data_IF_466391740045
#
_entry.id   IF_466391740045
#
_cell.length_a   1.000
_cell.length_b   1.000
_cell.length_c   1.000
_cell.angle_alpha   90.00
_cell.angle_beta   90.00
_cell.angle_gamma   90.00
#
_symmetry.space_group_name_H-M   'P 1'
#
loop_
_entity.id
_entity.type
_entity.pdbx_description
1 polymer ?
#
# COMPACT_ATOMS: atom_id res chain seq x y z
N UNK A 1 15.61 6.31 10.99
CA UNK A 1 15.39 4.83 11.12
C UNK A 1 14.19 4.54 10.56
N UNK A 2 12.95 4.70 11.85
CA UNK A 2 12.17 4.66 12.01
C UNK A 2 10.95 4.87 10.49
N UNK A 3 11.38 5.82 9.87
CA UNK A 3 10.48 6.12 8.93
C UNK A 3 10.54 5.12 7.64
N UNK A 4 12.21 4.90 7.63
CA UNK A 4 12.23 3.97 6.09
C UNK A 4 11.60 2.39 6.82
N UNK A 5 12.14 1.98 7.61
CA UNK A 5 11.69 0.70 8.58
C UNK A 5 10.40 0.51 8.35
N UNK A 6 9.42 1.64 8.44
CA UNK A 6 7.87 1.86 8.05
C UNK A 6 7.93 1.21 6.74
N UNK A 7 7.99 2.12 6.00
CA UNK A 7 7.65 2.08 4.48
C UNK A 7 8.34 0.47 3.79
N UNK A 8 9.51 0.51 4.44
CA UNK A 8 10.40 -1.34 3.73
C UNK A 8 9.37 -2.22 4.72
N UNK A 9 8.69 -1.98 5.57
CA UNK A 9 7.41 -3.56 5.82
C UNK A 9 6.45 -2.94 5.57
N UNK A 10 5.55 -1.58 4.69
CA UNK A 10 4.93 -1.10 4.15
C UNK A 10 4.87 -2.25 2.64
N UNK A 11 5.96 -1.93 1.97
CA UNK A 11 6.24 -2.46 0.96
C UNK A 11 5.91 -3.89 0.97
N UNK A 12 6.58 -4.66 1.50
CA UNK A 12 6.72 -6.44 1.97
C UNK A 12 5.29 -6.69 2.38
N UNK A 13 4.96 -6.04 3.27
CA UNK A 13 3.11 -6.80 3.41
C UNK A 13 1.89 -5.99 2.06
N UNK A 14 2.57 -5.15 1.55
CA UNK A 14 1.79 -4.60 0.33
C UNK A 14 1.64 -5.47 -1.06
N UNK A 15 2.70 -5.94 -1.36
CA UNK A 15 3.37 -6.76 -2.36
C UNK A 15 2.73 -8.62 -2.05
N UNK A 16 3.09 -9.34 -0.71
CA UNK A 16 1.88 -9.86 -0.77
C UNK A 16 0.17 -10.11 -0.49
N UNK A 17 0.07 -8.67 -0.38
CA UNK A 17 -1.11 -8.53 -0.24
C UNK A 17 -1.93 -9.00 -1.61
N UNK A 18 -1.13 -7.61 -2.18
CA UNK A 18 -1.54 -7.77 -3.91
C UNK A 18 -1.69 -9.01 -4.43
N UNK A 19 -0.77 -10.16 -4.07
CA UNK A 19 -0.62 -11.21 -4.73
C UNK A 19 -1.89 -12.23 -4.39
N UNK A 20 -2.29 -12.01 -3.24
CA UNK A 20 -3.62 -12.42 -2.18
C UNK A 20 -4.66 -12.08 -3.51
N UNK A 21 -4.97 -10.85 -3.44
CA UNK A 21 -6.20 -9.76 -4.14
C UNK A 21 -6.19 -10.56 -5.17
N UNK A 22 -5.25 -10.11 -6.07
CA UNK A 22 -4.96 -10.63 -7.69
C UNK A 22 -5.34 -11.76 -7.80
N UNK A 23 -4.90 -12.66 -7.10
CA UNK A 23 -5.28 -14.10 -7.70
C UNK A 23 -6.66 -14.65 -7.23
N UNK A 24 -7.12 -14.27 -6.26
CA UNK A 24 -8.75 -14.10 -5.87
C UNK A 24 -9.50 -13.25 -7.00
N UNK A 25 -9.24 -12.09 -7.31
CA UNK A 25 -9.81 -11.07 -8.66
C UNK A 25 -9.72 -11.86 -9.78
N UNK A 26 -8.52 -12.60 -10.23
CA UNK A 26 -7.91 -13.26 -11.60
C UNK A 26 -9.01 -14.54 -11.37
N UNK A 27 -9.40 -15.34 -10.16
CA UNK A 27 -10.19 -16.21 -10.42
C UNK A 27 -11.50 -16.25 -10.25
N UNK A 28 -12.14 -14.79 -10.25
CA UNK A 28 -13.25 -14.02 -10.29
C UNK A 28 -13.56 -13.61 -11.74
N UNK A 29 -12.61 -13.11 -12.27
CA UNK A 29 -13.22 -11.92 -13.21
C UNK A 29 -12.66 -13.55 -14.70
N UNK A 30 -12.10 -14.73 -14.26
CA UNK A 30 -11.59 -15.35 -15.31
C UNK A 30 -10.31 -14.69 -16.10
N UNK A 31 -9.91 -13.57 -15.73
CA UNK A 31 -8.71 -13.13 -15.93
C UNK A 31 -7.49 -13.89 -15.96
N UNK A 32 -5.80 -13.12 -17.29
CA UNK A 32 -5.18 -13.40 -16.97
C UNK A 32 -4.42 -13.17 -15.35
N UNK A 33 -4.08 -13.84 -14.22
CA UNK A 33 -3.14 -13.38 -13.27
C UNK A 33 -1.64 -13.04 -13.63
N UNK A 34 -1.52 -11.81 -13.14
CA UNK A 34 -0.03 -11.61 -13.44
C UNK A 34 0.66 -11.05 -12.45
N UNK A 35 1.37 -11.98 -11.57
CA UNK A 35 1.67 -11.82 -10.68
C UNK A 35 2.61 -10.53 -9.84
N UNK A 36 3.89 -10.04 -10.69
CA UNK A 36 4.61 -9.28 -10.44
C UNK A 36 3.90 -7.77 -10.97
N UNK A 37 2.96 -7.92 -11.43
CA UNK A 37 2.22 -6.62 -11.89
C UNK A 37 1.45 -5.59 -10.93
N UNK A 38 0.86 -6.96 -10.49
CA UNK A 38 0.15 -6.45 -9.37
C UNK A 38 0.66 -6.11 -8.12
N UNK A 39 1.64 -6.97 -7.44
CA UNK A 39 2.17 -6.79 -6.27
C UNK A 39 3.03 -5.42 -6.53
N UNK A 40 4.13 -5.29 -7.98
CA UNK A 40 4.30 -4.00 -7.94
C UNK A 40 3.70 -2.58 -7.78
N UNK A 41 2.08 -2.73 -8.41
CA UNK A 41 1.26 -1.70 -8.79
C UNK A 41 0.90 -1.78 -7.29
N UNK A 42 0.81 -2.63 -6.42
CA UNK A 42 -0.34 -2.67 -4.98
C UNK A 42 0.87 -2.06 -4.19
N UNK A 43 2.12 -2.15 -4.04
CA UNK A 43 3.39 -1.80 -3.03
C UNK A 43 3.00 -0.22 -3.80
N UNK A 44 3.03 0.71 -4.62
CA UNK A 44 3.21 1.80 -5.19
C UNK A 44 2.16 2.56 -4.77
N UNK A 45 0.68 1.93 -4.61
CA UNK A 45 -0.29 2.18 -3.97
C UNK A 45 -0.16 2.17 -2.64
N UNK A 46 0.41 1.51 -2.08
CA UNK A 46 0.09 1.49 -0.44
C UNK A 46 1.40 2.37 0.18
N UNK A 47 2.52 2.68 -0.48
CA UNK A 47 3.47 3.67 -0.10
C UNK A 47 2.91 5.22 -0.38
N UNK A 48 1.98 5.52 -1.34
CA UNK A 48 1.29 6.72 -1.69
C UNK A 48 0.43 6.63 -0.73
N UNK A 49 -0.21 5.90 0.01
CA UNK A 49 -1.79 5.85 0.96
C UNK A 49 -1.03 6.16 2.49
N UNK A 50 0.22 5.21 2.10
CA UNK A 50 0.25 5.57 4.33
C UNK A 50 1.39 6.91 4.26
N UNK A 51 1.94 7.30 3.22
CA UNK A 51 2.64 8.79 3.54
C UNK A 51 1.60 9.57 3.75
N UNK A 52 0.83 9.60 2.07
CA UNK A 52 -0.10 10.54 1.94
C UNK A 52 -1.30 10.70 3.60
N UNK A 53 -1.85 9.32 4.29
CA UNK A 53 -2.43 9.57 5.30
C UNK A 53 -1.09 10.32 6.39
N UNK A 54 -0.43 9.66 6.60
CA UNK A 54 0.71 10.47 7.79
C UNK A 54 0.78 11.78 7.37
N UNK A 55 0.64 12.65 6.11
CA UNK A 55 1.08 13.78 5.88
C UNK A 55 -0.17 14.39 5.95
N UNK A 56 -1.31 14.11 5.78
CA UNK A 56 -2.64 14.42 6.47
C UNK A 56 -3.23 14.69 7.71
N UNK A 57 -2.87 13.56 8.37
CA UNK A 57 -2.94 13.73 9.92
C UNK A 57 -1.83 14.64 10.73
N UNK A 58 -0.78 15.01 10.10
CA UNK A 58 0.15 15.85 10.62
C UNK A 58 -0.72 16.92 10.97
N UNK A 59 -1.49 17.52 9.84
CA UNK A 59 -2.20 18.81 9.61
C UNK A 59 -3.14 18.99 10.74
N UNK A 60 -4.12 18.23 10.41
CA UNK A 60 -5.00 17.70 11.55
C UNK A 60 -4.90 17.99 13.27
N UNK A 61 -3.32 17.60 13.86
CA UNK A 61 -3.34 17.52 15.31
C UNK A 61 -2.58 19.46 14.71
N UNK A 62 -2.15 19.77 14.26
CA UNK A 62 -1.44 21.34 14.06
C UNK A 62 -2.33 22.01 13.99
N UNK A 63 -3.71 22.05 13.34
CA UNK A 63 -4.84 22.55 13.77
C UNK A 63 -5.87 22.80 15.20
N UNK A 64 -5.26 21.51 15.51
CA UNK A 64 -6.16 21.45 17.14
C UNK A 64 -5.19 21.88 18.08
N UNK A 65 -4.11 22.23 18.39
CA UNK A 65 -3.18 23.09 19.44
C UNK A 65 -3.35 24.40 19.60
N UNK A 66 -4.13 24.68 18.47
CA UNK A 66 -4.60 26.64 18.09
C UNK A 66 -5.63 26.93 18.75
#
# INVERSE_FOLDING_TARGET
MKWLESNLVVIFWSVIFGEVMGYIGGTLEQMTWEPLKIGVSMAVVAVIAVNGITLLSRDDQASSEK
#
